data_IF_149376803068
#
_entry.id   IF_149376803068
#
_cell.length_a   1.000
_cell.length_b   1.000
_cell.length_c   1.000
_cell.angle_alpha   90.00
_cell.angle_beta   90.00
_cell.angle_gamma   90.00
#
_symmetry.space_group_name_H-M   'P 1'
#
loop_
_entity.id
_entity.type
_entity.pdbx_description
1 polymer ?
#
# COMPACT_ATOMS: atom_id res chain seq x y z
N UNK A 1 -10.29 5.04 -21.08
CA UNK A 1 -9.72 5.29 -19.79
C UNK A 1 -11.38 4.69 -18.85
N UNK A 2 -10.61 2.99 -18.37
CA UNK A 2 -11.33 2.98 -17.42
C UNK A 2 -11.28 3.25 -16.16
N UNK A 3 -12.34 3.51 -15.88
CA UNK A 3 -12.04 3.98 -14.10
C UNK A 3 -12.32 3.19 -13.15
N UNK A 4 -11.26 3.07 -12.35
CA UNK A 4 -10.57 2.22 -11.51
C UNK A 4 -11.30 1.94 -10.24
N UNK A 5 -12.18 2.73 -9.77
CA UNK A 5 -13.26 2.92 -9.06
C UNK A 5 -14.60 2.21 -9.08
N UNK A 6 -14.63 2.24 -11.03
CA UNK A 6 -16.04 1.52 -11.27
C UNK A 6 -16.03 0.18 -11.12
N UNK A 7 -14.38 -0.43 -11.40
CA UNK A 7 -14.53 -1.59 -11.78
C UNK A 7 -13.84 -2.77 -10.49
N UNK A 8 -13.03 -2.09 -9.18
CA UNK A 8 -13.30 -2.08 -8.06
C UNK A 8 -14.39 -2.86 -7.91
N UNK A 9 -15.22 -1.50 -7.71
CA UNK A 9 -16.92 -1.53 -7.10
C UNK A 9 -17.27 -3.01 -8.39
N UNK A 10 -17.58 -2.80 -9.53
CA UNK A 10 -18.17 -3.53 -9.75
C UNK A 10 -17.34 -5.26 -9.65
N UNK A 11 -16.06 -5.02 -9.33
CA UNK A 11 -15.52 -6.40 -9.45
C UNK A 11 -15.00 -7.43 -10.26
N UNK A 12 -15.41 -6.24 -11.68
CA UNK A 12 -14.77 -7.43 -12.53
C UNK A 12 -14.88 -5.83 -13.90
N UNK A 13 -13.81 -6.31 -15.04
CA UNK A 13 -13.21 -5.50 -16.15
C UNK A 13 -13.42 -6.50 -17.04
N UNK A 14 -13.28 -6.11 -18.03
CA UNK A 14 -13.39 -6.25 -19.82
C UNK A 14 -11.56 -6.04 -20.23
N UNK A 15 -10.69 -7.40 -21.15
CA UNK A 15 -9.74 -7.32 -21.59
C UNK A 15 -9.90 -7.87 -23.20
N UNK A 16 -9.93 -7.72 -23.77
CA UNK A 16 -10.04 -8.27 -25.42
C UNK A 16 -11.11 -9.02 -25.68
N UNK A 17 -12.45 -8.29 -25.13
CA UNK A 17 -13.62 -8.97 -25.17
C UNK A 17 -14.14 -10.14 -24.22
N UNK A 18 -13.13 -10.38 -23.18
CA UNK A 18 -12.94 -11.24 -22.16
C UNK A 18 -13.27 -10.73 -20.67
N UNK A 19 -14.25 -11.34 -20.05
CA UNK A 19 -14.68 -10.83 -18.86
C UNK A 19 -13.94 -11.48 -17.57
N UNK A 20 -13.46 -10.47 -16.81
CA UNK A 20 -12.04 -10.45 -15.84
C UNK A 20 -12.42 -10.21 -14.50
N UNK A 21 -12.92 -11.42 -13.53
CA UNK A 21 -13.14 -11.78 -12.53
C UNK A 21 -12.04 -10.59 -11.18
N UNK A 22 -12.38 -9.68 -10.46
CA UNK A 22 -11.57 -9.22 -9.91
C UNK A 22 -11.71 -10.00 -8.44
N UNK A 23 -10.84 -10.55 -8.23
CA UNK A 23 -10.25 -11.83 -7.34
C UNK A 23 -9.62 -10.75 -5.81
N UNK A 24 -10.43 -10.15 -4.73
CA UNK A 24 -9.67 -9.39 -3.65
C UNK A 24 -9.38 -10.08 -2.29
N UNK A 25 -8.48 -9.74 -1.62
CA UNK A 25 -7.99 -10.26 -0.69
C UNK A 25 -8.55 -9.44 0.39
N UNK A 26 -8.85 -9.78 1.59
CA UNK A 26 -9.46 -9.36 2.87
C UNK A 26 -7.91 -7.90 2.96
N UNK A 27 -8.40 -6.64 3.05
CA UNK A 27 -7.01 -5.62 3.36
C UNK A 27 -7.17 -5.66 4.65
N UNK A 28 -5.74 -5.16 5.14
CA UNK A 28 -5.29 -4.77 6.34
C UNK A 28 -4.27 -3.22 6.30
N UNK A 29 -4.77 -2.27 6.92
CA UNK A 29 -4.08 -1.19 6.95
C UNK A 29 -3.94 -1.11 8.31
N UNK A 30 -2.62 -0.48 8.63
CA UNK A 30 -1.75 -0.35 10.04
C UNK A 30 -0.92 0.82 10.38
N UNK A 31 -1.83 2.04 10.74
CA UNK A 31 -0.88 3.18 11.27
C UNK A 31 0.04 3.03 12.11
N UNK A 32 1.04 3.97 12.08
CA UNK A 32 2.54 3.70 12.80
C UNK A 32 2.43 5.26 13.50
N UNK A 33 3.10 5.89 14.05
CA UNK A 33 3.81 7.18 14.17
C UNK A 33 4.58 7.05 15.56
N UNK A 34 5.23 8.15 15.62
CA UNK A 34 6.06 8.52 16.51
C UNK A 34 5.93 7.71 18.24
N UNK A 35 4.66 7.62 18.68
CA UNK A 35 4.27 6.73 20.09
C UNK A 35 4.73 5.56 19.72
N UNK A 36 4.22 4.71 18.30
CA UNK A 36 4.11 3.36 18.36
C UNK A 36 5.63 2.76 18.39
N UNK A 37 5.29 1.43 19.12
CA UNK A 37 6.64 0.41 19.36
C UNK A 37 6.76 -0.79 18.72
N UNK A 38 7.38 -1.70 17.92
CA UNK A 38 7.37 -2.30 17.26
C UNK A 38 7.97 -3.81 18.57
N UNK A 39 8.70 -2.85 19.24
CA UNK A 39 8.88 -4.10 20.68
C UNK A 39 8.25 -3.48 21.97
N UNK A 40 8.29 -4.02 22.67
CA UNK A 40 7.64 -3.63 24.10
C UNK A 40 8.50 -4.73 25.00
N UNK A 41 9.10 -3.94 26.10
CA UNK A 41 9.85 -4.62 27.54
C UNK A 41 10.96 -4.97 27.08
N UNK A 42 11.46 -4.94 26.32
CA UNK A 42 12.93 -5.09 25.55
C UNK A 42 13.55 -3.99 25.30
N UNK A 43 14.61 -3.09 26.30
CA UNK A 43 15.45 -2.25 25.57
C UNK A 43 16.70 -2.99 24.89
N UNK A 44 16.28 -3.15 23.75
CA UNK A 44 17.99 -3.49 22.94
C UNK A 44 19.16 -2.67 22.67
N UNK A 45 20.08 -2.65 23.42
CA UNK A 45 21.40 -1.83 22.92
C UNK A 45 21.69 -2.13 21.54
N UNK A 46 21.83 -0.90 21.01
CA UNK A 46 21.98 -1.41 19.64
C UNK A 46 23.47 -2.58 19.19
N UNK A 47 24.32 -2.43 20.18
CA UNK A 47 25.03 -2.98 20.03
C UNK A 47 24.69 -5.00 20.12
N UNK A 48 23.29 -4.98 20.76
CA UNK A 48 22.59 -6.33 20.43
C UNK A 48 21.59 -6.76 19.27
N UNK A 49 21.55 -5.48 18.29
CA UNK A 49 20.71 -5.55 17.31
C UNK A 49 21.82 -6.50 16.74
N UNK A 50 21.22 -7.87 16.54
CA UNK A 50 21.87 -8.70 15.61
C UNK A 50 21.17 -7.95 14.14
N UNK A 51 22.48 -7.89 13.29
CA UNK A 51 22.38 -7.83 11.67
C UNK A 51 21.47 -9.08 11.42
N UNK A 52 20.30 -8.38 10.86
CA UNK A 52 19.04 -9.66 10.04
C UNK A 52 19.76 -10.34 8.99
N UNK A 53 20.44 -9.31 8.15
CA UNK A 53 21.05 -9.94 7.09
C UNK A 53 22.45 -9.71 7.03
N UNK A 54 23.33 -10.95 6.97
CA UNK A 54 24.74 -10.76 6.86
C UNK A 54 25.84 -9.98 5.32
N UNK A 55 24.79 -10.35 4.56
CA UNK A 55 24.88 -9.00 3.48
C UNK A 55 24.00 -8.64 2.17
N UNK A 56 23.95 -7.73 2.50
CA UNK A 56 22.88 -6.49 1.42
C UNK A 56 23.54 -6.32 -0.03
N UNK A 57 22.38 -6.94 -0.94
CA UNK A 57 22.68 -6.59 -2.35
C UNK A 57 21.58 -5.56 -2.49
N UNK A 58 22.33 -4.20 -3.37
CA UNK A 58 21.87 -3.13 -3.57
C UNK A 58 22.02 -2.98 -5.36
N UNK A 59 20.82 -2.78 -5.84
CA UNK A 59 20.69 -2.97 -6.99
C UNK A 59 19.77 -1.35 -7.95
N UNK A 60 20.42 -0.85 -8.67
CA UNK A 60 19.07 0.62 -9.07
C UNK A 60 19.03 -0.36 -10.86
N UNK A 61 17.71 0.22 -10.68
CA UNK A 61 16.97 -0.43 -12.35
C UNK A 61 15.74 0.70 -12.44
N UNK A 62 16.09 1.02 -13.84
CA UNK A 62 15.06 1.96 -14.60
C UNK A 62 14.04 1.24 -14.95
N UNK A 63 12.96 0.68 -14.10
CA UNK A 63 11.53 0.18 -13.93
C UNK A 63 10.78 0.76 -13.36
N UNK A 64 9.22 0.36 -14.05
CA UNK A 64 8.28 0.81 -13.23
C UNK A 64 8.37 -0.74 -11.49
N UNK A 65 7.49 0.34 -10.75
CA UNK A 65 8.02 -0.40 -9.46
C UNK A 65 6.48 -1.59 -9.49
N UNK A 66 6.11 -1.83 -10.02
CA UNK A 66 4.63 -3.12 -10.08
C UNK A 66 5.12 -3.39 -11.22
N UNK A 67 5.63 -3.33 -12.01
CA UNK A 67 6.51 -4.30 -12.74
C UNK A 67 7.83 -5.08 -12.57
N UNK A 68 8.55 -4.31 -11.67
CA UNK A 68 9.84 -5.24 -10.80
C UNK A 68 8.83 -5.80 -9.48
N UNK A 69 7.94 -5.42 -9.53
CA UNK A 69 7.30 -6.14 -7.81
C UNK A 69 6.55 -7.44 -8.14
N UNK A 70 6.11 -7.45 -9.71
CA UNK A 70 5.13 -8.61 -10.00
C UNK A 70 6.32 -9.96 -10.87
N UNK A 71 7.39 -9.16 -11.26
CA UNK A 71 8.59 -9.82 -11.58
C UNK A 71 9.45 -10.84 -10.13
N UNK A 72 9.46 -10.22 -9.16
CA UNK A 72 10.21 -10.70 -7.83
C UNK A 72 9.10 -11.66 -7.45
N UNK A 73 7.88 -11.18 -7.23
CA UNK A 73 6.75 -12.60 -6.65
C UNK A 73 6.88 -13.20 -7.61
N UNK A 74 7.09 -13.34 -9.13
CA UNK A 74 6.95 -14.67 -9.76
C UNK A 74 8.65 -15.22 -9.94
N UNK A 75 9.59 -14.83 -9.16
CA UNK A 75 10.86 -15.45 -8.74
C UNK A 75 10.58 -16.29 -7.68
N UNK A 76 9.74 -15.75 -6.90
CA UNK A 76 9.06 -16.50 -5.42
C UNK A 76 9.54 -15.36 -3.93
N UNK A 77 10.25 -14.44 -4.12
CA UNK A 77 10.62 -13.27 -3.33
C UNK A 77 8.78 -12.98 -2.54
N UNK A 78 8.87 -12.51 -1.47
CA UNK A 78 8.20 -11.47 -0.94
C UNK A 78 8.24 -9.82 -0.63
N UNK A 79 8.07 -9.12 -2.08
CA UNK A 79 8.79 -8.13 -1.74
C UNK A 79 7.22 -6.86 -0.71
N UNK A 80 8.17 -5.73 -0.42
CA UNK A 80 7.97 -4.72 0.40
C UNK A 80 7.54 -3.68 -0.64
N UNK A 81 6.47 -2.95 -1.01
CA UNK A 81 6.74 -1.82 -2.15
C UNK A 81 6.85 -0.39 -1.05
N UNK A 82 7.76 0.60 -1.21
CA UNK A 82 7.25 1.70 -0.89
C UNK A 82 6.49 2.75 -1.79
N UNK A 83 5.03 3.58 -1.16
CA UNK A 83 4.38 4.44 -1.99
C UNK A 83 5.70 5.68 -1.16
N UNK A 84 5.88 6.62 -2.20
CA UNK A 84 6.25 8.06 -2.19
C UNK A 84 4.85 8.67 -2.07
N UNK A 85 4.30 8.65 -0.97
CA UNK A 85 2.84 8.83 -0.21
C UNK A 85 3.50 10.52 -0.36
N UNK A 86 2.10 11.49 -0.54
CA UNK A 86 2.27 12.72 -0.36
C UNK A 86 1.72 12.84 1.04
N UNK A 87 2.12 13.75 1.89
CA UNK A 87 1.73 14.21 3.34
C UNK A 87 0.90 14.52 4.06
N UNK A 88 -0.08 15.02 2.64
CA UNK A 88 -1.33 15.92 3.41
C UNK A 88 -2.23 14.86 2.89
N UNK A 89 -2.39 14.54 1.50
CA UNK A 89 -4.37 13.99 1.43
C UNK A 89 -3.24 12.63 0.55
N UNK A 90 -4.02 11.61 0.62
CA UNK A 90 -4.21 10.44 -0.44
C UNK A 90 -4.13 10.73 -1.76
N UNK A 91 -4.70 11.74 -2.00
CA UNK A 91 -4.49 12.43 -3.49
C UNK A 91 -3.61 13.46 -3.49
N UNK A 92 -2.50 12.89 -4.68
CA UNK A 92 -1.51 13.39 -5.13
C UNK A 92 -2.38 14.29 -6.57
N UNK A 93 -3.91 14.05 -6.84
CA UNK A 93 -4.20 13.87 -7.96
C UNK A 93 -4.52 13.06 -9.06
N UNK A 94 -4.74 11.86 -8.38
CA UNK A 94 -5.02 10.35 -9.56
C UNK A 94 -6.06 10.79 -10.86
N UNK A 95 -6.92 11.62 -9.91
CA UNK A 95 -8.47 12.17 -11.00
C UNK A 95 -7.61 13.34 -11.93
N UNK A 96 -6.51 14.24 -11.93
CA UNK A 96 -5.47 15.17 -13.16
C UNK A 96 -4.97 14.63 -13.62
N UNK A 97 -4.55 13.49 -13.84
CA UNK A 97 -3.61 12.56 -15.05
C UNK A 97 -2.39 12.35 -14.78
N UNK A 98 -1.53 13.26 -13.21
CA UNK A 98 -0.05 13.69 -13.82
C UNK A 98 0.39 11.78 -13.16
N UNK A 99 1.69 11.42 -13.83
CA UNK A 99 2.56 10.33 -13.93
C UNK A 99 2.84 10.12 -12.78
N UNK A 100 3.06 10.41 -11.27
CA UNK A 100 3.62 10.54 -10.42
C UNK A 100 3.56 8.77 -9.97
N UNK A 101 4.53 8.20 -9.22
CA UNK A 101 4.03 6.86 -8.72
C UNK A 101 3.31 6.61 -7.85
N UNK A 102 2.83 7.44 -6.67
CA UNK A 102 1.64 7.01 -5.83
C UNK A 102 0.23 6.83 -6.93
N UNK A 103 0.30 7.76 -7.87
CA UNK A 103 -0.99 7.93 -8.84
C UNK A 103 -1.09 6.91 -9.43
N UNK A 104 0.01 6.62 -9.76
CA UNK A 104 -0.08 4.85 -10.50
C UNK A 104 -0.43 3.68 -10.14
N UNK A 105 0.30 3.81 -8.67
CA UNK A 105 -0.40 2.93 -7.63
C UNK A 105 -2.14 2.61 -7.50
N UNK A 106 -2.46 3.71 -6.81
CA UNK A 106 -4.02 4.33 -7.06
C UNK A 106 -4.66 3.24 -8.88
N UNK A 107 -3.98 3.85 -9.62
CA UNK A 107 -4.83 3.72 -11.16
C UNK A 107 -4.64 2.55 -11.35
N UNK A 108 -3.90 1.87 -10.73
CA UNK A 108 -3.57 -0.08 -11.09
C UNK A 108 -4.38 -1.12 -10.10
N UNK A 109 -4.77 -0.74 -8.85
CA UNK A 109 -4.75 -1.62 -7.82
C UNK A 109 -6.23 -0.67 -7.14
N UNK A 110 -6.28 -1.67 -6.40
CA UNK A 110 -7.33 -1.44 -5.41
C UNK A 110 -6.93 -0.69 -4.13
N UNK A 111 -5.88 -0.08 -4.20
CA UNK A 111 -4.90 0.01 -2.82
C UNK A 111 -5.92 2.05 -2.26
N UNK A 112 -6.23 2.67 -3.03
CA UNK A 112 -6.97 3.33 -2.49
C UNK A 112 -8.09 3.49 -1.62
N UNK A 113 -8.60 1.98 -1.44
CA UNK A 113 -9.38 1.40 -0.41
C UNK A 113 -8.85 1.54 1.03
N UNK A 114 -7.50 1.70 1.29
CA UNK A 114 -6.47 2.04 2.34
C UNK A 114 -6.60 3.06 2.61
N UNK A 115 -6.96 4.17 1.97
CA UNK A 115 -6.02 5.78 2.41
C UNK A 115 -7.07 6.76 1.87
N UNK A 116 -8.10 6.62 0.75
CA UNK A 116 -9.11 7.61 0.74
C UNK A 116 -10.39 7.67 1.25
N UNK A 117 -10.69 7.78 2.33
CA UNK A 117 -12.00 7.83 2.91
C UNK A 117 -13.13 8.51 2.29
N UNK A 118 -12.96 9.36 1.03
CA UNK A 118 -14.01 9.45 0.50
C UNK A 118 -15.02 8.49 -0.36
N UNK A 119 -13.53 7.84 -0.97
CA UNK A 119 -14.21 6.71 -2.16
C UNK A 119 -13.96 5.58 -1.88
N UNK A 120 -13.53 4.65 -0.47
CA UNK A 120 -12.93 4.13 -0.18
C UNK A 120 -14.48 3.21 0.33
N UNK A 121 -14.76 1.67 0.11
CA UNK A 121 -15.56 1.15 1.55
C UNK A 121 -14.80 0.47 2.48
N UNK A 122 -15.43 1.10 3.32
CA UNK A 122 -15.26 1.19 4.90
C UNK A 122 -15.54 -0.34 5.15
N UNK A 123 -16.24 -1.37 4.79
CA UNK A 123 -16.19 -2.76 4.89
C UNK A 123 -14.61 -3.74 4.35
N UNK A 124 -14.18 -2.94 3.63
CA UNK A 124 -13.21 -4.02 2.39
C UNK A 124 -11.53 -3.53 3.34
N UNK A 125 -11.15 -2.56 4.44
CA UNK A 125 -9.97 -2.85 4.68
C UNK A 125 -10.25 -2.79 6.46
N UNK A 126 -9.78 -3.78 6.98
CA UNK A 126 -9.37 -3.26 8.17
C UNK A 126 -8.80 -2.32 8.59
N UNK A 127 -8.66 -1.91 9.64
CA UNK A 127 -8.23 -0.49 10.14
C UNK A 127 -7.68 -0.58 11.15
N UNK A 128 -6.13 -0.61 11.45
CA UNK A 128 -5.71 -0.66 13.07
C UNK A 128 -4.51 0.32 12.98
N UNK A 129 -4.35 0.54 14.22
CA UNK A 129 -3.01 1.21 14.83
C UNK A 129 -2.34 0.79 15.78
N UNK A 130 -0.83 0.70 15.49
CA UNK A 130 0.15 0.26 16.60
C UNK A 130 0.10 1.15 17.82
N UNK A 131 -0.31 0.83 18.94
CA UNK A 131 0.13 1.30 19.89
C UNK A 131 1.15 1.24 20.95
N UNK A 132 1.61 2.48 22.04
CA UNK A 132 2.92 2.61 22.55
C UNK A 132 3.22 1.04 23.48
N UNK A 133 2.25 0.01 23.19
CA UNK A 133 2.58 -0.94 24.07
C UNK A 133 2.74 -2.47 22.53
N UNK A 134 3.15 -2.10 21.66
CA UNK A 134 2.67 -2.98 20.92
C UNK A 134 1.77 -3.54 20.32
N UNK A 135 0.56 -3.19 20.50
CA UNK A 135 -0.45 -3.85 20.14
C UNK A 135 -1.39 -2.95 19.35
N UNK A 136 -2.04 -4.14 18.37
CA UNK A 136 -2.70 -3.36 17.26
C UNK A 136 -3.88 -3.22 17.96
N UNK A 137 -5.19 -2.09 17.52
CA UNK A 137 -6.26 -1.63 17.96
C UNK A 137 -6.87 -1.02 17.05
N UNK A 138 -7.92 -1.63 16.46
CA UNK A 138 -9.07 -0.80 15.70
C UNK A 138 -9.12 0.74 15.66
N UNK A 139 -8.99 1.13 14.46
CA UNK A 139 -9.00 2.73 14.16
C UNK A 139 -10.61 2.97 14.28
N UNK A 140 -11.00 3.98 14.57
CA UNK A 140 -12.25 4.43 14.99
C UNK A 140 -12.29 5.25 13.69
N UNK A 141 -11.43 6.11 13.29
CA UNK A 141 -11.37 7.23 12.12
C UNK A 141 -10.70 6.59 11.12
N UNK A 142 -11.69 7.22 10.05
CA UNK A 142 -11.07 6.80 8.49
C UNK A 142 -10.33 7.78 8.62
N UNK A 143 -10.21 9.15 8.59
CA UNK A 143 -8.90 10.83 8.75
C UNK A 143 -7.64 10.23 9.54
N UNK A 144 -7.74 9.07 10.50
CA UNK A 144 -6.11 9.47 11.25
C UNK A 144 -4.97 8.74 10.42
N UNK A 145 -5.24 8.06 9.10
CA UNK A 145 -3.99 7.91 8.17
C UNK A 145 -3.42 9.19 7.46
N UNK A 146 -4.14 10.28 7.29
CA UNK A 146 -3.52 11.87 6.65
C UNK A 146 -3.91 12.70 7.57
N UNK A 147 -3.49 13.53 7.51
CA UNK A 147 -2.00 13.84 7.19
C UNK A 147 -1.47 13.21 8.43
N UNK A 148 -0.42 12.35 7.65
CA UNK A 148 0.71 11.54 8.27
C UNK A 148 1.70 12.40 9.42
N UNK A 149 1.72 12.00 10.45
CA UNK A 149 2.16 12.47 11.70
C UNK A 149 3.76 12.16 10.88
N UNK A 150 4.45 13.49 11.13
CA UNK A 150 5.93 13.00 11.55
C UNK A 150 6.92 11.85 12.13
N UNK A 151 7.19 11.12 10.92
CA UNK A 151 7.96 9.61 11.42
C UNK A 151 6.55 8.57 11.20
N UNK A 152 5.58 9.04 11.03
CA UNK A 152 4.82 7.79 10.78
C UNK A 152 4.76 7.58 9.84
N UNK A 153 4.32 6.45 8.89
CA UNK A 153 3.98 5.24 8.31
C UNK A 153 2.58 4.29 8.55
N UNK A 154 2.45 3.62 7.22
CA UNK A 154 1.60 3.14 6.87
C UNK A 154 2.11 1.82 6.43
N UNK A 155 1.28 0.82 6.58
CA UNK A 155 1.67 -0.43 6.26
C UNK A 155 0.49 -1.11 5.60
N UNK A 156 0.22 -1.50 4.27
CA UNK A 156 -1.26 -1.89 3.92
C UNK A 156 -0.82 -3.58 2.87
N UNK A 157 -2.05 -4.37 3.43
CA UNK A 157 -1.78 -5.64 3.08
C UNK A 157 -2.92 -6.30 2.11
N UNK A 158 -2.99 -6.93 1.22
CA UNK A 158 -4.21 -7.68 0.27
C UNK A 158 -4.52 -6.15 -0.77
N UNK A 159 -3.64 -5.70 -1.17
CA UNK A 159 -3.79 -4.37 -2.17
C UNK A 159 -3.90 -5.40 -3.59
N UNK A 160 -4.48 -5.49 -4.52
CA UNK A 160 -5.06 -6.44 -5.78
C UNK A 160 -4.50 -5.19 -6.66
N UNK A 161 -3.75 -5.73 -7.37
CA UNK A 161 -2.90 -5.03 -8.57
C UNK A 161 -3.32 -5.53 -9.74
N UNK A 162 -4.42 -5.12 -10.84
CA UNK A 162 -4.92 -5.75 -11.97
C UNK A 162 -5.09 -4.57 -13.18
N UNK A 163 -3.73 -3.98 -13.10
CA UNK A 163 -3.31 -3.54 -14.50
C UNK A 163 -1.90 -3.78 -14.75
N UNK A 164 -1.30 -3.68 -16.15
CA UNK A 164 -0.10 -3.31 -16.73
C UNK A 164 -0.09 -1.93 -16.35
N UNK A 165 1.39 -1.92 -16.97
CA UNK A 165 1.76 -0.24 -17.13
C UNK A 165 0.97 0.99 -17.60
N UNK A 166 1.47 2.24 -17.47
CA UNK A 166 0.52 2.85 -17.78
C UNK A 166 0.38 3.64 -20.07
N UNK A 167 1.64 2.45 -20.14
CA UNK A 167 1.38 2.77 -21.73
C UNK A 167 0.81 1.36 -22.39
N UNK A 168 0.40 0.20 -21.31
CA UNK A 168 -0.42 -1.05 -22.00
C UNK A 168 -1.88 -0.83 -21.04
N UNK A 169 -2.07 -0.14 -20.46
CA UNK A 169 -3.37 -0.16 -19.45
C UNK A 169 -4.28 0.78 -19.09
#
# INVERSE_FOLDING_TARGET
MLNTISVVRKKKYVVDDEEIILKSEPMKTIGYNHQSKLLYEKTIAQTDMKTPCPSINVIVINEDCLVLYEKLVSEGYRPLLSNMANVTNPEGGYRKGDGAQEKNLFRRSDYYQSLDADVANKDRSERLYCTTKCELKQSTTFDEYYLMKEFGAIYTSGITVFRETEVNG
#
